data_IF_394343721917
#
_entry.id   IF_394343721917
#
_cell.length_a   1.000
_cell.length_b   1.000
_cell.length_c   1.000
_cell.angle_alpha   90.00
_cell.angle_beta   90.00
_cell.angle_gamma   90.00
#
_symmetry.space_group_name_H-M   'P 1'
#
loop_
_entity.id
_entity.type
_entity.pdbx_description
1 polymer ?
#
# COMPACT_ATOMS: atom_id res chain seq x y z
N UNK A 1 -63.24 -4.31 -31.91
CA UNK A 1 -61.98 -4.08 -32.15
C UNK A 1 -61.19 -3.36 -30.58
N UNK A 2 -60.69 -3.95 -29.90
CA UNK A 2 -59.74 -5.04 -30.28
C UNK A 2 -58.24 -3.49 -30.44
N UNK A 3 -57.99 -3.45 -29.53
CA UNK A 3 -56.58 -2.79 -29.44
C UNK A 3 -56.25 -2.04 -28.10
N UNK A 4 -55.64 -2.91 -26.49
CA UNK A 4 -54.66 -1.81 -25.44
C UNK A 4 -55.03 -3.09 -24.63
N UNK A 5 -54.22 -4.35 -24.88
CA UNK A 5 -53.37 -4.77 -23.60
C UNK A 5 -52.17 -5.48 -23.85
N UNK A 6 -51.35 -4.59 -23.91
CA UNK A 6 -49.49 -4.59 -24.66
C UNK A 6 -48.69 -3.06 -23.54
N UNK A 7 -48.39 -3.32 -22.06
CA UNK A 7 -47.91 -2.65 -21.15
C UNK A 7 -47.78 -3.40 -20.28
N UNK A 8 -47.29 -4.42 -20.09
CA UNK A 8 -47.01 -5.25 -18.54
C UNK A 8 -45.88 -6.31 -18.55
N UNK A 9 -45.29 -5.75 -19.70
CA UNK A 9 -43.89 -6.94 -19.42
C UNK A 9 -42.86 -5.70 -18.57
N UNK A 10 -43.24 -4.44 -17.58
CA UNK A 10 -42.13 -3.72 -16.86
C UNK A 10 -41.92 -4.55 -15.45
N UNK A 11 -40.50 -5.47 -15.55
CA UNK A 11 -39.73 -4.92 -14.37
C UNK A 11 -40.56 -6.04 -13.34
N UNK A 12 -39.71 -7.53 -13.77
CA UNK A 12 -39.48 -8.39 -13.07
C UNK A 12 -37.96 -8.52 -12.60
N UNK A 13 -37.59 -6.85 -12.00
CA UNK A 13 -36.44 -7.19 -11.06
C UNK A 13 -36.72 -8.57 -10.57
N UNK A 14 -35.19 -9.51 -10.82
CA UNK A 14 -35.01 -10.53 -10.17
C UNK A 14 -34.67 -10.12 -8.90
N UNK A 15 -36.22 -10.55 -8.27
CA UNK A 15 -36.13 -10.30 -6.56
C UNK A 15 -34.92 -10.95 -5.91
N UNK A 16 -33.57 -11.03 -5.70
CA UNK A 16 -33.13 -11.69 -5.13
C UNK A 16 -33.11 -12.17 -3.52
N UNK A 17 -33.42 -14.13 -3.50
CA UNK A 17 -34.12 -14.28 -2.57
C UNK A 17 -33.25 -13.48 -1.36
N UNK A 18 -33.63 -13.97 -0.06
CA UNK A 18 -33.33 -13.60 1.05
C UNK A 18 -32.84 -14.55 1.83
N UNK A 19 -31.30 -13.96 1.97
CA UNK A 19 -30.96 -15.23 2.83
C UNK A 19 -30.59 -15.11 4.51
N UNK A 20 -31.96 -14.38 4.89
CA UNK A 20 -31.81 -14.22 6.72
C UNK A 20 -32.20 -15.26 7.22
N UNK A 21 -33.07 -16.24 6.73
CA UNK A 21 -33.62 -17.14 7.30
C UNK A 21 -32.83 -18.11 7.58
N UNK A 22 -31.67 -18.24 6.71
CA UNK A 22 -30.75 -19.52 6.24
C UNK A 22 -29.77 -19.32 7.37
N UNK A 23 -29.46 -18.02 7.89
CA UNK A 23 -28.30 -17.52 8.66
C UNK A 23 -27.30 -18.76 9.58
N UNK A 24 -28.63 -19.04 10.42
CA UNK A 24 -27.82 -20.65 11.37
C UNK A 24 -27.33 -21.61 10.71
N UNK A 25 -27.99 -22.09 9.64
CA UNK A 25 -27.13 -22.77 8.87
C UNK A 25 -25.77 -22.81 8.25
N UNK A 26 -25.48 -20.66 7.78
CA UNK A 26 -24.43 -20.26 7.23
C UNK A 26 -23.07 -20.29 8.55
N UNK A 27 -23.82 -19.86 9.60
CA UNK A 27 -22.42 -19.99 10.68
C UNK A 27 -21.96 -21.82 10.99
N UNK A 28 -22.75 -22.43 10.46
CA UNK A 28 -22.17 -24.18 10.63
C UNK A 28 -21.54 -24.03 9.46
N UNK A 29 -22.07 -23.84 8.07
CA UNK A 29 -20.73 -23.84 6.87
C UNK A 29 -19.84 -23.35 7.34
N UNK A 30 -19.68 -22.23 7.98
CA UNK A 30 -18.56 -21.52 7.88
C UNK A 30 -17.64 -22.28 8.67
N UNK A 31 -17.45 -23.11 9.83
CA UNK A 31 -16.85 -24.15 10.50
C UNK A 31 -15.82 -24.95 9.29
N UNK A 32 -17.16 -25.31 8.69
CA UNK A 32 -16.90 -26.87 7.40
C UNK A 32 -15.60 -25.47 6.46
N UNK A 33 -16.01 -24.68 6.21
CA UNK A 33 -15.30 -23.61 5.19
C UNK A 33 -13.79 -23.77 5.68
N UNK A 34 -13.65 -23.60 7.79
CA UNK A 34 -12.30 -23.39 7.90
C UNK A 34 -11.56 -24.82 7.78
N UNK A 35 -12.48 -25.67 8.23
CA UNK A 35 -11.95 -27.25 8.08
C UNK A 35 -11.43 -27.71 6.38
N UNK A 36 -12.34 -26.88 5.21
CA UNK A 36 -11.89 -27.10 4.01
C UNK A 36 -10.18 -25.90 3.65
N UNK A 37 -10.69 -25.08 4.36
CA UNK A 37 -9.37 -24.01 4.12
C UNK A 37 -7.70 -24.99 4.76
N UNK A 38 -8.42 -25.87 6.17
CA UNK A 38 -7.14 -26.36 6.84
C UNK A 38 -6.46 -27.35 5.84
N UNK A 39 -7.63 -28.29 5.08
CA UNK A 39 -7.28 -29.59 4.57
C UNK A 39 -6.05 -29.08 3.48
N UNK A 40 -6.59 -28.06 2.59
CA UNK A 40 -5.76 -27.28 1.75
C UNK A 40 -4.64 -26.73 2.31
N UNK A 41 -4.26 -26.73 3.57
CA UNK A 41 -3.01 -25.86 4.25
C UNK A 41 -3.14 -24.52 3.91
N UNK A 42 -3.78 -23.54 3.66
CA UNK A 42 -4.36 -22.46 4.23
C UNK A 42 -4.83 -21.88 5.16
N UNK A 43 -5.10 -22.80 5.89
CA UNK A 43 -5.47 -22.84 7.50
C UNK A 43 -3.91 -22.08 8.22
N UNK A 44 -2.81 -22.18 7.57
CA UNK A 44 -2.38 -22.03 8.10
C UNK A 44 -1.59 -19.91 8.32
N UNK A 45 -2.08 -19.36 7.39
CA UNK A 45 -2.50 -18.31 6.87
C UNK A 45 -3.52 -17.16 7.01
N UNK A 46 -4.55 -18.50 6.74
CA UNK A 46 -6.09 -17.77 7.02
C UNK A 46 -6.51 -18.23 7.83
N UNK A 47 -7.91 -17.81 8.68
CA UNK A 47 -8.73 -18.26 9.42
C UNK A 47 -10.15 -17.67 9.49
N UNK A 48 -11.45 -18.33 9.13
CA UNK A 48 -12.73 -18.30 9.31
C UNK A 48 -12.85 -16.92 10.41
N UNK A 49 -13.47 -15.88 10.44
CA UNK A 49 -13.68 -15.27 11.91
C UNK A 49 -15.20 -15.14 11.69
N UNK A 50 -15.91 -14.97 11.10
CA UNK A 50 -17.38 -15.40 10.85
C UNK A 50 -18.09 -15.21 9.21
N UNK A 51 -19.36 -15.27 9.33
CA UNK A 51 -20.09 -15.25 8.04
C UNK A 51 -21.50 -13.96 8.63
N UNK A 52 -21.65 -13.39 8.23
CA UNK A 52 -22.82 -12.47 7.97
C UNK A 52 -23.44 -12.04 6.52
N UNK A 53 -24.64 -11.23 6.46
CA UNK A 53 -25.59 -10.90 5.96
C UNK A 53 -24.56 -9.09 5.46
N UNK A 54 -24.94 -8.82 4.23
CA UNK A 54 -24.07 -7.40 3.87
C UNK A 54 -24.57 -6.07 4.56
N UNK A 55 -24.12 -5.18 5.16
CA UNK A 55 -24.29 -3.84 5.69
C UNK A 55 -23.82 -2.99 4.40
N UNK A 56 -25.18 -2.23 3.94
CA UNK A 56 -24.58 -1.06 3.44
C UNK A 56 -24.07 -0.13 4.06
N UNK A 57 -23.60 1.18 3.14
CA UNK A 57 -23.11 2.19 2.91
C UNK A 57 -23.93 3.00 4.08
N UNK A 58 -25.08 2.59 4.15
CA UNK A 58 -26.30 3.57 5.07
C UNK A 58 -26.34 2.82 6.52
N UNK A 59 -25.63 1.56 6.88
CA UNK A 59 -26.25 0.76 7.84
C UNK A 59 -27.28 0.10 8.04
N UNK A 60 -27.79 -0.21 6.85
CA UNK A 60 -28.84 -1.13 6.91
C UNK A 60 -28.56 -2.38 6.43
N UNK A 61 -29.09 -3.37 6.85
CA UNK A 61 -29.03 -5.12 6.72
C UNK A 61 -29.24 -5.19 5.12
N UNK A 62 -28.46 -5.78 4.24
CA UNK A 62 -28.94 -6.02 2.85
C UNK A 62 -28.56 -7.87 3.09
N UNK A 63 -30.68 -8.14 3.00
CA UNK A 63 -30.31 -9.59 3.67
C UNK A 63 -30.27 -10.51 2.05
N UNK A 64 -29.97 -9.82 0.82
CA UNK A 64 -29.80 -10.66 -0.21
C UNK A 64 -28.12 -10.89 -0.37
N UNK A 65 -27.32 -10.61 0.27
CA UNK A 65 -26.36 -10.84 0.02
C UNK A 65 -25.42 -11.42 1.34
N UNK A 66 -24.54 -12.30 1.34
CA UNK A 66 -23.87 -12.91 2.01
C UNK A 66 -22.04 -12.69 2.04
N UNK A 67 -21.48 -12.20 3.64
CA UNK A 67 -20.32 -11.85 4.14
C UNK A 67 -19.58 -12.71 4.48
N UNK A 68 -18.19 -13.20 3.98
CA UNK A 68 -17.58 -14.59 4.41
C UNK A 68 -16.56 -13.36 4.90
N UNK A 69 -16.23 -13.05 6.72
CA UNK A 69 -14.70 -12.90 7.26
C UNK A 69 -13.86 -13.82 7.20
N UNK A 70 -12.58 -13.61 6.29
CA UNK A 70 -11.18 -14.57 6.97
C UNK A 70 -10.40 -12.86 7.82
N UNK A 71 -9.16 -13.84 8.23
CA UNK A 71 -8.61 -13.12 8.99
C UNK A 71 -6.97 -13.62 8.59
N UNK A 72 -6.19 -12.78 8.61
CA UNK A 72 -4.57 -12.73 8.22
C UNK A 72 -4.28 -13.55 9.44
N UNK A 73 -3.73 -14.68 9.59
CA UNK A 73 -2.62 -15.23 11.05
C UNK A 73 -1.64 -14.70 11.09
N UNK A 74 -1.60 -13.12 11.36
CA UNK A 74 -0.71 -12.43 11.98
C UNK A 74 -1.33 -11.05 12.33
N UNK A 75 -0.21 -10.61 13.54
CA UNK A 75 -0.77 -9.24 13.78
C UNK A 75 0.21 -8.00 12.91
N UNK A 76 0.58 -8.11 12.52
CA UNK A 76 1.59 -7.06 11.43
C UNK A 76 0.86 -7.42 10.10
N UNK A 77 0.94 -5.92 9.74
CA UNK A 77 0.72 -6.22 8.59
C UNK A 77 1.51 -6.38 7.40
N UNK A 78 2.37 -6.00 7.35
CA UNK A 78 3.77 -6.75 6.47
C UNK A 78 3.65 -8.00 6.14
N UNK A 79 3.82 -8.44 7.77
CA UNK A 79 3.85 -9.54 7.42
C UNK A 79 2.67 -10.69 6.77
N UNK A 80 1.90 -10.29 7.61
CA UNK A 80 0.10 -10.62 7.24
C UNK A 80 0.39 -10.69 5.67
N UNK A 81 0.86 -9.57 4.93
CA UNK A 81 0.36 -9.28 3.37
C UNK A 81 1.60 -10.39 2.77
N UNK A 82 2.79 -10.65 3.29
CA UNK A 82 3.98 -11.36 2.93
C UNK A 82 3.10 -12.43 2.80
N UNK A 83 2.95 -13.68 3.97
CA UNK A 83 2.25 -14.61 3.67
C UNK A 83 1.08 -14.34 3.02
N UNK A 84 0.19 -13.82 2.64
CA UNK A 84 -0.85 -13.60 1.99
C UNK A 84 -0.43 -13.71 0.15
N UNK A 85 0.80 -12.87 0.09
CA UNK A 85 1.10 -12.46 -1.44
C UNK A 85 1.97 -14.39 -1.47
N UNK A 86 2.58 -15.12 -0.84
CA UNK A 86 3.28 -15.85 -0.68
C UNK A 86 2.87 -17.39 -0.84
N UNK A 87 1.60 -17.45 -0.34
CA UNK A 87 0.45 -18.04 -0.64
C UNK A 87 -0.29 -18.05 -2.27
N UNK A 88 -0.82 -17.03 -2.38
CA UNK A 88 -0.53 -16.70 -3.87
C UNK A 88 0.25 -16.85 -4.86
N UNK A 89 1.38 -16.41 -4.87
CA UNK A 89 2.27 -17.03 -5.53
C UNK A 89 2.34 -18.28 -5.51
N UNK A 90 2.70 -19.29 -4.39
CA UNK A 90 2.43 -20.89 -3.92
C UNK A 90 1.71 -21.62 -5.08
N UNK A 91 0.28 -20.91 -5.21
CA UNK A 91 -0.92 -21.56 -5.49
C UNK A 91 -1.32 -21.31 -7.35
N UNK A 92 -1.53 -19.96 -7.58
CA UNK A 92 -1.97 -19.36 -8.77
C UNK A 92 -0.99 -19.60 -9.59
N UNK A 93 -1.85 -20.04 -11.14
CA UNK A 93 -1.41 -20.88 -12.24
C UNK A 93 -1.93 -19.84 -12.82
N UNK A 94 -1.46 -20.57 -14.28
CA UNK A 94 -2.41 -19.48 -16.12
C UNK A 94 -3.78 -19.91 -15.75
N UNK A 95 -4.23 -20.98 -15.23
CA UNK A 95 -5.65 -21.70 -15.12
C UNK A 95 -6.44 -21.00 -14.28
N UNK A 96 -5.79 -20.51 -12.81
CA UNK A 96 -6.65 -20.71 -11.92
C UNK A 96 -5.58 -19.87 -10.99
N UNK A 97 -6.40 -19.02 -9.93
CA UNK A 97 -6.03 -18.06 -9.17
C UNK A 97 -6.35 -18.49 -8.00
N UNK A 98 -5.58 -18.31 -6.55
CA UNK A 98 -6.05 -18.48 -5.25
C UNK A 98 -7.43 -17.61 -4.66
N UNK A 99 -7.87 -16.62 -5.29
CA UNK A 99 -9.17 -15.56 -5.18
C UNK A 99 -9.83 -16.23 -5.76
N UNK A 100 -10.18 -17.05 -7.32
CA UNK A 100 -11.14 -17.73 -7.73
C UNK A 100 -11.57 -19.03 -6.75
N UNK A 101 -10.44 -19.82 -6.70
CA UNK A 101 -11.00 -21.11 -5.66
C UNK A 101 -11.33 -20.59 -4.74
N UNK A 102 -11.25 -19.96 -3.53
CA UNK A 102 -11.28 -19.18 -2.37
C UNK A 102 -12.66 -19.24 -2.82
N UNK A 103 -13.11 -17.95 -4.06
CA UNK A 103 -14.92 -17.90 -3.81
C UNK A 103 -15.14 -18.80 -4.53
N UNK A 104 -15.02 -19.55 -5.12
CA UNK A 104 -15.95 -20.95 -5.60
C UNK A 104 -16.40 -21.34 -4.79
N UNK A 105 -15.33 -21.98 -3.77
CA UNK A 105 -15.41 -23.17 -2.64
C UNK A 105 -16.28 -22.38 -1.77
N UNK A 106 -16.83 -21.10 -1.58
CA UNK A 106 -17.09 -20.78 -0.51
C UNK A 106 -18.86 -20.56 -0.90
N UNK A 107 -18.91 -19.55 -2.27
CA UNK A 107 -20.29 -20.08 -2.96
C UNK A 107 -20.71 -21.47 -2.93
N UNK A 108 -20.05 -22.13 -3.34
CA UNK A 108 -20.18 -23.75 -3.20
C UNK A 108 -20.44 -24.30 -2.13
N UNK A 109 -19.46 -24.43 -0.69
CA UNK A 109 -20.01 -24.71 0.86
C UNK A 109 -21.38 -23.80 1.32
N UNK A 110 -21.38 -22.98 1.05
CA UNK A 110 -22.50 -22.05 1.37
C UNK A 110 -24.26 -22.35 0.47
N UNK A 111 -24.10 -22.80 -0.85
CA UNK A 111 -24.84 -23.23 -1.38
C UNK A 111 -25.85 -21.67 -1.20
N UNK A 112 -25.27 -21.12 -2.02
CA UNK A 112 -25.72 -19.88 -2.25
C UNK A 112 -25.40 -19.56 -3.75
N UNK A 113 -26.19 -18.64 -4.54
CA UNK A 113 -25.71 -18.11 -5.96
C UNK A 113 -24.79 -17.05 -5.63
N UNK A 114 -23.69 -17.17 -6.57
CA UNK A 114 -22.75 -16.70 -7.09
C UNK A 114 -22.36 -15.29 -7.03
N UNK A 115 -23.95 -14.53 -7.47
CA UNK A 115 -23.85 -13.29 -7.21
C UNK A 115 -24.10 -12.42 -6.14
N UNK A 116 -24.17 -13.66 -4.60
CA UNK A 116 -25.03 -13.10 -3.45
C UNK A 116 -23.79 -13.26 -2.82
N UNK A 117 -22.71 -13.52 -3.15
CA UNK A 117 -21.58 -14.14 -1.91
C UNK A 117 -20.20 -12.93 -2.32
N UNK A 118 -19.24 -12.56 -1.32
CA UNK A 118 -18.32 -11.63 -0.85
C UNK A 118 -17.42 -12.26 -0.17
N UNK A 119 -16.01 -12.42 0.00
CA UNK A 119 -15.26 -12.53 0.92
C UNK A 119 -14.39 -11.43 1.08
N UNK A 120 -14.10 -10.85 2.55
CA UNK A 120 -13.45 -9.91 3.24
C UNK A 120 -12.73 -10.66 3.93
N UNK A 121 -11.15 -10.34 3.78
CA UNK A 121 -10.23 -10.90 4.25
C UNK A 121 -9.48 -9.76 5.30
N UNK A 122 -9.21 -9.81 6.39
CA UNK A 122 -8.61 -8.71 7.50
C UNK A 122 -7.04 -9.07 8.09
N UNK A 123 -6.45 -8.26 8.58
CA UNK A 123 -5.64 -8.08 9.54
C UNK A 123 -6.13 -7.53 10.72
N UNK A 124 -5.97 -8.49 12.14
CA UNK A 124 -6.35 -7.60 13.09
C UNK A 124 -4.75 -7.46 14.34
N UNK A 125 -4.86 -6.03 14.79
CA UNK A 125 -3.43 -5.78 16.06
C UNK A 125 -3.49 -6.80 16.53
N UNK A 126 -2.55 -6.54 17.64
CA UNK A 126 -1.98 -7.14 19.14
C UNK A 126 -3.47 -7.13 19.91
N UNK A 127 -3.87 -6.18 19.89
CA UNK A 127 -5.47 -6.37 20.62
C UNK A 127 -6.67 -6.19 20.10
N UNK A 128 -6.32 -7.18 18.81
CA UNK A 128 -7.62 -7.98 18.24
C UNK A 128 -8.63 -6.80 17.01
N UNK A 129 -8.25 -5.81 17.38
CA UNK A 129 -9.15 -4.65 16.70
C UNK A 129 -8.22 -4.76 14.85
N UNK A 130 -9.65 -4.43 14.20
CA UNK A 130 -8.93 -4.57 12.40
C UNK A 130 -8.14 -3.56 12.27
N UNK A 131 -7.20 -3.88 11.60
CA UNK A 131 -6.23 -2.52 10.94
C UNK A 131 -6.82 -1.91 10.04
N UNK A 132 -7.12 -0.21 10.27
CA UNK A 132 -8.07 0.33 9.26
C UNK A 132 -7.15 0.39 7.99
N UNK A 133 -8.08 0.21 6.72
CA UNK A 133 -7.39 0.62 5.52
C UNK A 133 -6.47 -1.04 5.11
N UNK A 134 -6.64 -1.81 5.59
CA UNK A 134 -6.13 -2.78 5.46
C UNK A 134 -6.96 -3.96 5.05
N UNK A 135 -7.57 -4.54 3.59
CA UNK A 135 -8.17 -5.61 3.87
C UNK A 135 -8.05 -6.13 1.97
N UNK A 136 -8.48 -7.24 2.09
CA UNK A 136 -8.94 -7.99 0.60
C UNK A 136 -10.18 -8.16 0.67
N UNK A 137 -10.51 -7.69 -0.33
CA UNK A 137 -12.21 -7.88 -0.67
C UNK A 137 -12.31 -8.30 -2.35
N UNK A 138 -12.73 -9.52 -2.46
CA UNK A 138 -13.32 -10.67 -3.34
C UNK A 138 -15.01 -11.36 -3.53
N UNK A 139 -14.99 -10.70 -4.90
CA UNK A 139 -16.05 -10.88 -5.21
C UNK A 139 -16.54 -11.31 -6.95
N UNK A 140 -18.12 -11.39 -7.29
CA UNK A 140 -18.11 -11.85 -8.46
C UNK A 140 -18.72 -10.47 -9.55
N UNK A 141 -17.69 -10.37 -9.91
CA UNK A 141 -18.20 -8.55 -11.36
C UNK A 141 -18.31 -9.42 -12.67
N UNK A 142 -19.80 -9.27 -13.10
CA UNK A 142 -19.77 -9.64 -14.48
C UNK A 142 -19.26 -10.82 -14.85
N UNK A 143 -19.40 -11.74 -14.51
CA UNK A 143 -19.04 -13.65 -14.40
C UNK A 143 -17.47 -13.54 -14.25
N UNK A 144 -16.84 -12.89 -13.85
CA UNK A 144 -15.11 -12.98 -13.53
C UNK A 144 -14.83 -12.43 -12.15
N UNK A 145 -14.27 -13.47 -11.41
CA UNK A 145 -13.63 -12.70 -9.52
C UNK A 145 -13.38 -11.70 -9.99
N UNK A 146 -13.90 -10.50 -8.94
CA UNK A 146 -12.76 -9.24 -8.87
C UNK A 146 -12.66 -9.34 -7.77
N UNK A 147 -10.63 -8.79 -7.61
CA UNK A 147 -10.41 -8.09 -6.23
C UNK A 147 -10.06 -7.12 -5.89
N UNK A 148 -9.93 -6.58 -5.01
CA UNK A 148 -9.52 -5.52 -4.89
C UNK A 148 -8.68 -5.68 -3.52
N UNK A 149 -7.11 -5.21 -2.90
CA UNK A 149 -5.97 -5.51 -2.50
C UNK A 149 -6.14 -3.45 -1.59
N UNK A 150 -6.39 -3.24 -0.44
CA UNK A 150 -6.19 -2.27 0.08
C UNK A 150 -4.87 -2.60 1.56
N UNK A 151 -4.14 -2.15 1.72
CA UNK A 151 -3.17 -2.66 2.33
C UNK A 151 -2.64 -1.21 3.09
N UNK A 152 -2.90 -0.66 4.01
CA UNK A 152 -2.95 0.38 4.98
C UNK A 152 -1.39 0.74 5.20
N UNK A 153 -0.77 2.10 4.74
CA UNK A 153 0.37 2.37 4.94
C UNK A 153 0.57 3.18 5.97
N UNK A 154 0.50 2.11 7.05
CA UNK A 154 -0.15 2.41 8.23
C UNK A 154 1.47 2.83 9.64
N UNK A 155 2.36 3.27 8.88
CA UNK A 155 3.41 3.93 9.18
C UNK A 155 4.73 4.65 8.10
N UNK A 156 3.75 4.86 7.02
CA UNK A 156 4.46 5.62 6.08
C UNK A 156 4.17 7.44 6.60
N UNK A 157 5.16 8.17 6.41
CA UNK A 157 5.13 9.26 6.73
C UNK A 157 4.81 10.29 5.32
N UNK A 158 4.20 11.46 5.64
CA UNK A 158 3.54 11.65 4.23
C UNK A 158 3.68 13.65 4.29
N UNK A 159 4.27 14.29 3.22
CA UNK A 159 4.30 16.09 3.15
C UNK A 159 3.74 16.33 1.64
N UNK A 160 3.29 17.28 1.80
CA UNK A 160 3.32 18.22 0.19
C UNK A 160 4.05 19.67 0.09
N UNK A 161 4.59 19.48 -1.10
CA UNK A 161 5.30 20.63 -1.18
C UNK A 161 4.66 21.48 -2.68
N UNK A 162 3.78 22.97 -2.45
CA UNK A 162 3.39 23.52 -3.77
C UNK A 162 4.69 24.64 -4.44
N UNK A 163 5.04 24.50 -5.39
CA UNK A 163 5.54 24.94 -5.80
C UNK A 163 5.18 26.12 -6.99
N UNK A 164 4.90 27.47 -6.56
CA UNK A 164 4.45 28.31 -7.66
C UNK A 164 5.33 28.59 -9.00
N UNK A 165 4.50 29.23 -9.41
CA UNK A 165 5.11 29.74 -10.56
C UNK A 165 5.76 30.81 -10.66
N UNK A 166 6.88 31.24 -10.94
CA UNK A 166 7.81 32.15 -11.06
C UNK A 166 7.34 33.50 -11.77
N UNK A 167 6.34 34.23 -11.32
CA UNK A 167 5.91 35.63 -11.96
C UNK A 167 7.36 36.74 -11.67
N UNK A 168 8.08 37.17 -12.42
CA UNK A 168 8.29 38.23 -12.86
C UNK A 168 7.56 39.23 -12.66
N UNK A 169 7.63 40.45 -11.21
CA UNK A 169 7.30 41.72 -11.49
C UNK A 169 7.87 42.63 -12.14
N UNK A 170 7.32 43.33 -13.03
CA UNK A 170 8.14 43.99 -14.02
C UNK A 170 7.53 45.38 -12.74
N UNK A 171 8.30 46.32 -12.92
CA UNK A 171 7.97 47.92 -12.24
C UNK A 171 7.21 48.42 -12.66
N UNK A 172 5.97 49.19 -12.36
CA UNK A 172 5.53 50.06 -12.33
C UNK A 172 5.16 50.90 -13.64
N UNK A 173 4.49 50.20 -14.89
CA UNK A 173 4.40 51.28 -16.13
C UNK A 173 5.34 50.13 -17.62
N UNK A 174 5.35 49.02 -17.12
CA UNK A 174 5.90 48.08 -18.79
C UNK A 174 4.41 46.73 -18.40
N UNK A 175 3.79 46.72 -19.77
CA UNK A 175 2.95 45.39 -19.86
C UNK A 175 3.29 44.37 -19.34
N UNK A 176 3.21 43.61 -18.41
CA UNK A 176 3.78 42.53 -17.86
C UNK A 176 3.54 41.31 -19.79
N UNK A 177 4.73 41.68 -20.44
CA UNK A 177 4.83 40.31 -21.32
C UNK A 177 5.62 38.90 -19.85
N UNK A 178 4.64 38.15 -19.85
CA UNK A 178 5.16 36.78 -19.38
C UNK A 178 5.83 36.19 -20.07
N UNK A 179 7.09 36.20 -19.99
CA UNK A 179 7.80 35.49 -20.42
C UNK A 179 7.87 33.76 -19.88
N UNK A 180 7.40 33.16 -20.76
CA UNK A 180 6.91 31.84 -20.60
C UNK A 180 8.07 30.88 -19.47
N UNK A 181 8.35 31.26 -18.88
CA UNK A 181 9.55 30.71 -17.58
C UNK A 181 8.61 29.37 -17.94
N UNK A 182 9.56 28.09 -18.26
CA UNK A 182 9.29 26.70 -18.74
C UNK A 182 9.07 25.89 -17.55
N UNK A 183 7.67 25.76 -17.89
CA UNK A 183 7.06 25.07 -16.21
C UNK A 183 7.52 23.53 -16.56
N UNK A 184 8.43 23.44 -15.21
CA UNK A 184 8.55 21.93 -14.94
C UNK A 184 7.84 20.90 -15.26
N UNK A 185 8.03 19.80 -15.76
CA UNK A 185 7.57 18.77 -16.32
C UNK A 185 7.63 18.01 -14.92
N UNK A 186 6.53 16.88 -14.50
CA UNK A 186 6.74 15.72 -13.74
C UNK A 186 8.17 14.93 -14.43
N UNK A 187 8.57 15.05 -15.70
CA UNK A 187 10.16 13.83 -15.34
C UNK A 187 11.16 15.01 -15.23
N UNK A 188 10.98 16.02 -15.29
CA UNK A 188 12.20 17.18 -14.74
C UNK A 188 12.46 16.99 -13.41
N UNK A 189 11.39 17.02 -12.74
CA UNK A 189 10.78 16.97 -11.16
C UNK A 189 11.50 15.95 -10.85
N UNK A 190 11.08 14.64 -11.42
CA UNK A 190 11.66 13.70 -10.94
C UNK A 190 13.40 13.41 -11.28
N UNK A 191 13.74 13.48 -12.34
CA UNK A 191 14.63 13.38 -12.44
C UNK A 191 15.76 13.98 -11.06
N UNK A 192 14.85 15.36 -10.96
CA UNK A 192 15.75 16.25 -10.23
C UNK A 192 15.99 15.44 -8.39
N UNK A 193 14.79 14.93 -7.72
CA UNK A 193 14.54 13.81 -6.78
C UNK A 193 15.32 12.78 -6.96
N UNK A 194 15.57 11.98 -8.05
CA UNK A 194 16.23 11.28 -8.32
C UNK A 194 17.87 11.47 -8.29
N UNK A 195 18.22 12.06 -8.74
CA UNK A 195 19.70 13.27 -8.83
C UNK A 195 20.14 13.50 -7.25
N UNK A 196 18.92 14.09 -6.80
CA UNK A 196 18.92 14.38 -5.12
C UNK A 196 19.63 13.15 -4.12
N UNK A 197 18.60 11.88 -4.86
CA UNK A 197 18.56 10.99 -3.64
C UNK A 197 20.39 10.20 -4.03
N UNK A 198 20.77 10.32 -5.44
CA UNK A 198 22.01 9.24 -5.78
C UNK A 198 22.86 10.29 -4.88
N UNK A 199 23.47 11.41 -4.77
CA UNK A 199 24.01 12.77 -4.28
C UNK A 199 24.33 12.24 -2.77
N UNK A 200 23.09 12.94 -2.21
CA UNK A 200 22.52 13.02 -0.59
C UNK A 200 22.51 11.75 0.07
N UNK A 201 21.75 10.40 -0.53
CA UNK A 201 21.90 8.82 -0.04
C UNK A 201 22.61 8.24 -0.26
N UNK A 202 22.74 8.13 -1.44
CA UNK A 202 24.51 6.79 -2.52
C UNK A 202 25.48 6.95 -2.30
N UNK A 203 25.65 8.55 -2.26
CA UNK A 203 27.32 8.88 -2.69
C UNK A 203 27.68 9.67 -1.23
N UNK A 204 26.79 9.68 -0.32
CA UNK A 204 27.37 10.02 1.09
C UNK A 204 28.85 9.81 1.49
N UNK A 205 29.47 10.84 2.03
CA UNK A 205 30.40 10.77 2.78
C UNK A 205 30.81 9.75 3.55
N UNK A 206 29.76 9.50 4.30
CA UNK A 206 29.65 7.97 5.04
C UNK A 206 29.90 6.66 4.76
N UNK A 207 29.58 6.72 3.80
CA UNK A 207 30.07 5.14 2.74
C UNK A 207 31.23 5.06 2.42
N UNK A 208 32.27 6.18 2.28
CA UNK A 208 33.65 6.22 2.44
C UNK A 208 34.32 5.90 3.55
N UNK A 209 33.82 5.58 4.78
CA UNK A 209 34.48 5.96 6.11
C UNK A 209 33.52 4.46 7.19
N UNK A 210 32.88 5.37 7.92
CA UNK A 210 32.46 4.84 8.72
C UNK A 210 31.33 3.60 8.30
N UNK A 211 31.29 3.79 7.01
CA UNK A 211 29.79 2.36 6.72
C UNK A 211 30.30 1.83 5.47
N UNK A 212 31.95 1.91 5.41
CA UNK A 212 32.22 1.27 4.30
C UNK A 212 31.69 0.14 3.63
N UNK A 213 31.47 -0.85 4.37
CA UNK A 213 30.97 -2.16 4.42
C UNK A 213 29.53 -2.13 3.79
N UNK A 214 28.78 -0.66 3.43
CA UNK A 214 27.72 -0.86 2.69
C UNK A 214 27.78 -0.26 1.26
N UNK A 215 26.64 -0.45 0.56
CA UNK A 215 26.40 -0.48 -0.87
C UNK A 215 25.32 0.39 -1.29
N UNK A 216 24.58 1.43 -0.09
CA UNK A 216 23.51 1.50 -0.59
C UNK A 216 23.20 1.72 -1.95
N UNK A 217 21.70 1.56 -2.57
CA UNK A 217 21.51 1.31 -4.07
C UNK A 217 19.75 1.56 -4.29
N UNK A 218 19.70 1.71 -5.21
CA UNK A 218 18.06 1.62 -5.84
C UNK A 218 17.77 0.24 -5.96
N UNK A 219 16.41 -0.24 -5.63
CA UNK A 219 15.94 -1.35 -5.83
C UNK A 219 15.34 -1.42 -7.06
N UNK A 220 15.69 -2.44 -8.18
CA UNK A 220 15.04 -2.68 -9.58
C UNK A 220 13.51 -2.79 -9.21
N UNK A 221 12.40 -2.46 -8.32
CA UNK A 221 11.03 -2.20 -8.24
C UNK A 221 10.85 -0.72 -8.68
N UNK A 222 11.68 0.14 -8.91
CA UNK A 222 11.18 1.42 -8.94
C UNK A 222 10.46 1.73 -10.44
N UNK A 223 9.12 2.54 -10.05
CA UNK A 223 8.22 2.20 -11.18
C UNK A 223 8.19 4.09 -11.28
N UNK A 224 8.19 4.15 -12.81
CA UNK A 224 7.56 5.94 -13.10
C UNK A 224 6.34 5.97 -14.29
N UNK A 225 5.62 6.88 -13.82
CA UNK A 225 4.58 7.05 -14.66
C UNK A 225 4.47 9.00 -14.84
N UNK A 226 3.61 9.35 -15.89
CA UNK A 226 3.50 10.76 -16.46
C UNK A 226 2.94 11.31 -14.96
N UNK A 227 2.55 10.86 -13.60
CA UNK A 227 2.60 11.53 -12.66
C UNK A 227 2.73 11.04 -10.79
N UNK A 228 3.43 9.93 -11.60
CA UNK A 228 4.04 9.23 -10.06
C UNK A 228 5.32 8.98 -10.34
N UNK A 229 6.18 8.70 -9.39
CA UNK A 229 7.64 7.78 -9.04
C UNK A 229 7.49 7.74 -7.54
N UNK A 230 8.05 6.25 -7.93
CA UNK A 230 8.22 5.37 -6.95
C UNK A 230 9.64 4.60 -7.23
N UNK A 231 10.19 4.54 -5.68
CA UNK A 231 11.63 4.10 -5.85
C UNK A 231 11.66 3.38 -4.45
N UNK A 232 12.50 2.31 -3.96
CA UNK A 232 13.34 1.76 -2.36
C UNK A 232 14.59 2.28 -2.79
N UNK A 233 15.46 2.34 -1.54
CA UNK A 233 16.52 2.88 -1.58
C UNK A 233 16.84 1.82 -0.05
N UNK A 234 17.39 0.97 -0.38
CA UNK A 234 18.33 -0.27 0.28
C UNK A 234 19.80 0.13 1.03
N UNK A 235 20.22 -1.25 1.56
CA UNK A 235 21.06 -0.55 2.53
C UNK A 235 22.00 0.50 2.98
N UNK A 236 20.83 1.21 3.35
CA UNK A 236 21.31 2.84 4.14
C UNK A 236 21.61 2.50 5.57
N UNK A 237 22.47 3.44 6.62
CA UNK A 237 22.86 3.51 7.54
C UNK A 237 23.32 4.59 8.39
N UNK A 238 22.66 5.21 9.29
CA UNK A 238 22.59 6.78 9.85
C UNK A 238 21.73 7.81 8.75
N UNK A 239 20.86 7.21 7.67
CA UNK A 239 20.10 7.98 7.52
C UNK A 239 19.23 8.52 7.84
N UNK A 240 18.21 7.95 8.81
CA UNK A 240 16.92 8.15 9.35
C UNK A 240 17.77 8.12 11.12
N UNK A 241 18.39 6.99 10.83
CA UNK A 241 19.14 6.59 12.60
C UNK A 241 20.15 7.19 12.84
N UNK A 242 20.02 8.84 13.04
CA UNK A 242 21.59 9.24 12.83
C UNK A 242 22.24 9.42 13.88
N UNK A 243 21.85 9.02 14.81
CA UNK A 243 22.42 9.31 16.32
C UNK A 243 23.26 7.59 16.91
N UNK A 244 22.78 6.60 15.80
CA UNK A 244 23.97 5.09 15.89
C UNK A 244 25.31 5.71 15.82
N UNK A 245 26.11 4.94 16.94
CA UNK A 245 27.52 4.95 16.23
C UNK A 245 28.22 3.89 16.37
N UNK A 246 29.12 3.25 15.86
CA UNK A 246 30.01 2.14 15.84
C UNK A 246 30.62 2.06 17.23
N UNK A 247 30.44 0.54 17.63
CA UNK A 247 31.66 1.01 18.77
C UNK A 247 32.85 0.65 18.51
N UNK A 248 33.83 0.90 19.23
CA UNK A 248 35.11 0.83 18.82
C UNK A 248 35.82 -0.42 18.60
N UNK A 249 35.29 -1.56 19.65
CA UNK A 249 35.79 -3.08 19.30
C UNK A 249 34.91 -3.78 17.75
N UNK A 250 34.30 -3.42 17.64
CA UNK A 250 33.50 -3.51 16.49
C UNK A 250 34.77 -3.29 15.28
N UNK A 251 35.24 -2.15 14.87
CA UNK A 251 36.26 -1.79 14.18
C UNK A 251 37.10 -2.86 14.20
N UNK A 252 37.81 -3.62 15.29
CA UNK A 252 38.95 -4.84 15.54
C UNK A 252 38.14 -6.10 15.01
N UNK A 253 36.88 -6.70 15.28
CA UNK A 253 36.07 -7.40 15.11
C UNK A 253 35.74 -7.77 13.58
N UNK A 254 35.55 -6.55 13.00
CA UNK A 254 35.23 -6.37 11.34
C UNK A 254 33.78 -6.54 11.41
N UNK A 255 32.96 -5.78 12.00
CA UNK A 255 31.10 -6.05 12.45
C UNK A 255 31.16 -4.39 12.48
N UNK A 256 29.47 -4.31 12.03
CA UNK A 256 29.20 -3.40 12.11
C UNK A 256 27.65 -3.35 12.47
N UNK A 257 27.22 -3.02 13.92
CA UNK A 257 25.75 -3.16 14.17
C UNK A 257 24.97 -1.60 14.14
N UNK A 258 25.26 -0.94 13.01
CA UNK A 258 24.40 0.06 13.25
C UNK A 258 23.34 -0.79 12.16
N UNK A 259 21.87 -0.50 12.26
CA UNK A 259 20.71 -0.85 11.60
C UNK A 259 20.66 -0.59 9.92
N UNK A 260 20.92 -1.32 9.42
CA UNK A 260 20.31 -1.33 7.92
C UNK A 260 19.41 -0.87 7.65
N UNK A 261 19.19 0.38 7.17
CA UNK A 261 17.85 0.94 6.72
C UNK A 261 17.13 0.87 5.75
N UNK A 262 15.88 0.92 5.29
CA UNK A 262 15.30 1.18 4.10
C UNK A 262 13.97 1.41 3.68
N UNK A 263 14.12 2.51 2.68
CA UNK A 263 13.57 3.96 2.74
C UNK A 263 12.38 3.56 1.52
N UNK A 264 11.22 3.45 1.27
CA UNK A 264 10.57 3.36 0.03
C UNK A 264 10.17 5.03 0.25
N UNK A 265 9.60 5.75 -1.28
CA UNK A 265 9.16 7.13 -1.43
C UNK A 265 8.33 6.61 -2.64
N UNK A 266 7.43 7.11 -2.50
CA UNK A 266 5.98 7.07 -3.72
C UNK A 266 6.29 8.98 -3.78
N UNK A 267 6.04 9.35 -4.95
CA UNK A 267 6.05 10.66 -4.93
C UNK A 267 4.83 10.68 -6.26
N UNK A 268 3.71 11.83 -5.84
CA UNK A 268 2.58 12.41 -6.97
C UNK A 268 2.96 13.57 -7.11
N UNK A 269 2.92 13.70 -8.84
CA UNK A 269 2.82 15.41 -8.77
C UNK A 269 1.60 15.66 -9.32
N UNK A 270 0.80 16.91 -8.91
CA UNK A 270 -0.29 17.63 -9.37
C UNK A 270 0.07 18.76 -9.94
N UNK A 271 -0.73 18.75 -11.53
CA UNK A 271 -0.58 20.44 -11.83
C UNK A 271 -1.61 21.18 -11.21
N UNK A 272 -1.06 22.71 -11.11
CA UNK A 272 -1.62 23.80 -10.55
C UNK A 272 -2.44 24.29 -11.84
N UNK A 273 -3.20 25.05 -11.81
CA UNK A 273 -4.22 25.94 -12.64
C UNK A 273 -3.64 27.39 -12.41
N UNK A 274 -2.83 27.66 -11.97
CA UNK A 274 -2.34 28.73 -11.87
C UNK A 274 -0.41 28.69 -12.68
N UNK A 275 -0.07 27.30 -13.04
CA UNK A 275 1.26 27.42 -14.20
C UNK A 275 1.97 26.82 -12.86
N UNK A 276 2.06 26.62 -11.41
CA UNK A 276 2.69 25.96 -10.90
C UNK A 276 1.90 24.63 -10.36
N UNK A 277 2.83 23.91 -9.26
CA UNK A 277 2.73 22.28 -8.81
C UNK A 277 2.98 22.53 -7.85
N UNK A 278 1.51 20.78 -6.86
CA UNK A 278 2.28 20.27 -6.16
C UNK A 278 2.94 19.18 -6.24
N UNK A 279 3.97 18.79 -5.05
CA UNK A 279 4.46 17.48 -5.10
C UNK A 279 3.93 16.96 -3.66
N UNK A 280 3.31 16.17 -3.89
CA UNK A 280 3.00 14.89 -2.54
C UNK A 280 4.45 13.86 -2.65
N UNK A 281 4.45 13.25 -1.69
CA UNK A 281 5.46 12.67 -0.79
C UNK A 281 5.09 12.02 -0.07
N UNK A 282 5.24 10.54 0.24
CA UNK A 282 4.93 9.62 1.02
C UNK A 282 6.27 8.94 0.86
N UNK A 283 7.06 8.55 2.44
CA UNK A 283 7.95 7.96 2.81
C UNK A 283 7.68 6.69 3.45
N UNK A 284 7.94 5.44 3.42
CA UNK A 284 7.74 4.39 3.99
C UNK A 284 9.41 4.48 4.47
N UNK A 285 9.62 3.55 6.19
CA UNK A 285 10.84 4.03 6.88
C UNK A 285 10.91 2.40 7.56
N UNK A 286 12.13 1.36 6.84
CA UNK A 286 11.99 -0.03 7.78
C UNK A 286 13.59 -0.04 8.09
N UNK A 287 14.22 -0.83 9.04
CA UNK A 287 15.24 -1.22 10.04
C UNK A 287 15.37 -2.65 10.04
N UNK A 288 16.70 -2.81 10.16
CA UNK A 288 17.21 -4.38 10.06
C UNK A 288 18.21 -4.78 10.59
N UNK A 289 18.93 -5.73 10.73
CA UNK A 289 20.12 -6.18 11.85
C UNK A 289 21.43 -5.43 10.96
N UNK A 290 22.33 -4.60 11.28
CA UNK A 290 23.75 -4.01 10.83
C UNK A 290 24.11 -5.26 10.73
N UNK A 291 24.26 -6.35 11.58
CA UNK A 291 25.29 -7.72 11.97
C UNK A 291 25.31 -8.56 10.48
N UNK A 292 23.56 -8.90 9.79
CA UNK A 292 23.18 -9.71 9.27
C UNK A 292 22.33 -9.15 8.29
N UNK A 293 22.46 -9.38 6.54
CA UNK A 293 21.93 -8.40 5.64
C UNK A 293 20.90 -8.83 5.92
N UNK A 294 19.75 -8.43 6.14
CA UNK A 294 18.31 -8.25 6.12
C UNK A 294 18.06 -8.71 4.91
N UNK A 295 17.23 -9.90 4.72
CA UNK A 295 16.32 -9.79 3.40
C UNK A 295 15.22 -9.40 3.29
N UNK A 296 14.85 -9.04 2.08
CA UNK A 296 13.57 -8.00 2.24
C UNK A 296 12.84 -8.12 3.35
N UNK A 297 12.07 -9.48 3.76
CA UNK A 297 11.02 -9.73 4.70
C UNK A 297 11.98 -9.24 6.05
N UNK A 298 13.29 -9.46 6.41
CA UNK A 298 13.54 -9.21 7.76
C UNK A 298 13.69 -7.71 8.23
N UNK A 299 13.49 -6.98 7.52
CA UNK A 299 13.05 -5.30 7.77
C UNK A 299 12.27 -4.91 8.74
N UNK A 300 12.26 -4.48 9.96
CA UNK A 300 10.91 -4.06 10.63
C UNK A 300 10.96 -2.98 10.08
N UNK A 301 9.17 -2.19 10.56
CA UNK A 301 9.28 -0.80 10.45
C UNK A 301 9.38 -0.07 11.74
N UNK A 302 10.47 1.34 11.14
CA UNK A 302 10.74 2.63 12.02
C UNK A 302 9.72 2.38 13.25
N UNK A 303 7.94 2.99 12.60
CA UNK A 303 7.86 3.17 13.77
C UNK A 303 7.00 1.72 14.54
N UNK A 304 6.47 1.99 15.88
CA UNK A 304 6.76 2.96 16.43
C UNK A 304 7.89 3.47 17.11
N UNK A 305 8.96 2.80 16.96
CA UNK A 305 10.21 2.59 18.00
C UNK A 305 10.97 4.00 17.47
N UNK A 306 11.18 4.29 16.51
CA UNK A 306 12.05 5.50 16.09
C UNK A 306 10.80 6.45 15.24
N UNK A 307 9.99 6.44 15.75
CA UNK A 307 8.89 7.99 14.84
C UNK A 307 9.49 9.20 15.50
N UNK A 308 10.28 9.46 16.30
CA UNK A 308 10.92 11.09 16.14
C UNK A 308 12.13 10.97 15.69
N UNK A 309 12.76 9.96 14.93
CA UNK A 309 13.87 10.57 14.06
C UNK A 309 13.29 10.40 12.70
N UNK A 310 11.95 9.71 12.41
CA UNK A 310 11.40 9.54 11.24
C UNK A 310 10.96 10.64 10.79
N UNK A 311 9.87 11.36 11.97
CA UNK A 311 9.11 12.99 11.71
C UNK A 311 10.34 13.61 11.60
N UNK A 312 11.53 13.36 12.55
CA UNK A 312 12.40 14.61 11.69
C UNK A 312 13.31 14.67 10.65
N UNK A 313 13.90 13.05 10.17
CA UNK A 313 14.11 12.86 8.95
C UNK A 313 12.97 13.37 7.51
N UNK A 314 11.86 12.85 7.65
CA UNK A 314 11.09 13.39 7.15
C UNK A 314 10.93 15.24 6.76
N UNK A 315 10.52 15.94 7.79
CA UNK A 315 10.84 17.41 7.76
C UNK A 315 12.20 17.82 6.94
N UNK A 316 12.96 17.28 7.45
CA UNK A 316 14.85 17.83 6.66
C UNK A 316 14.33 17.62 5.35
N UNK A 317 14.02 16.49 5.16
CA UNK A 317 14.27 15.73 3.84
C UNK A 317 13.01 16.87 2.99
N UNK A 318 11.65 17.09 3.25
CA UNK A 318 11.14 17.91 2.67
C UNK A 318 11.57 19.42 2.67
N UNK A 319 12.20 19.68 3.23
CA UNK A 319 12.53 21.15 3.02
C UNK A 319 13.71 20.91 2.03
N UNK A 320 14.72 20.01 1.96
CA UNK A 320 15.60 19.92 1.09
C UNK A 320 15.35 19.30 -0.37
N UNK A 321 13.93 18.90 -0.64
CA UNK A 321 13.30 18.65 -1.68
C UNK A 321 12.52 20.32 -2.47
N UNK A 322 12.11 21.00 -1.11
CA UNK A 322 11.60 22.06 -1.19
C UNK A 322 12.46 22.78 -1.71
N UNK A 323 13.66 23.26 -1.31
CA UNK A 323 14.89 24.37 -1.66
C UNK A 323 15.41 23.76 -3.21
N UNK A 324 15.33 22.65 -3.40
CA UNK A 324 16.14 21.69 -4.63
C UNK A 324 14.64 21.97 -5.59
N UNK A 325 13.90 22.04 -5.58
CA UNK A 325 12.54 22.34 -6.48
C UNK A 325 12.45 24.04 -6.74
N UNK A 326 12.82 24.77 -5.74
CA UNK A 326 12.86 26.06 -5.51
C UNK A 326 13.75 26.97 -6.35
N UNK A 327 14.84 26.54 -6.90
CA UNK A 327 16.02 26.56 -7.52
C UNK A 327 15.73 26.57 -8.83
N UNK A 328 15.81 27.85 -9.88
CA UNK A 328 15.61 28.19 -11.10
C UNK A 328 15.68 26.87 -11.90
N UNK A 329 15.44 27.04 -12.71
CA UNK A 329 15.44 25.55 -13.82
C UNK A 329 17.05 25.86 -14.83
#
# INVERSE_FOLDING_TARGET
MSALLLAACLSASAQRESLASSMPFFEKKAVEYQHWLDAKGFGQVLQVEQVRLKIDRNRNLDSTELELFLLLRSTDVDTAIAKWNRLKKDFDTDADSLEAMLYRAFIHIMEIPDSQGNIQIYVRNRSASYIKDTHIWIWLENGRIATQKKVATMRAKSFEISVPYPVKKTGKSASSKISAARRRSADEVFDLILKHVKTSMLEHARYRSELSDRKPHIESDSSRTATMLKFTVADLGKEVLSDQNRYFWESWVGINTIAMERLSFQFEYVPATDGGYSLKCIIDGKFGSGVFKPRTSGYMNMEPDFDDFFEKYKNDFRLRIKTLLQKKP
#
